data_IF_588973336759
#
_entry.id   IF_588973336759
#
_cell.length_a   1.000
_cell.length_b   1.000
_cell.length_c   1.000
_cell.angle_alpha   90.00
_cell.angle_beta   90.00
_cell.angle_gamma   90.00
#
_symmetry.space_group_name_H-M   'P 1'
#
loop_
_entity.id
_entity.type
_entity.pdbx_description
1 polymer ?
#
# COMPACT_ATOMS: atom_id res chain seq x y z
N UNK A 1 5.47 36.08 -61.17
CA UNK A 1 3.65 35.92 -62.77
C UNK A 1 3.04 34.68 -61.71
N UNK A 2 1.83 35.11 -61.13
CA UNK A 2 0.11 34.15 -61.09
C UNK A 2 -0.72 34.83 -62.76
N UNK A 3 -1.25 34.21 -62.63
CA UNK A 3 -2.66 33.15 -61.74
C UNK A 3 -3.10 32.00 -62.90
N UNK A 4 -3.70 31.20 -62.16
CA UNK A 4 -4.43 30.28 -62.58
C UNK A 4 -5.52 29.67 -61.94
N UNK A 5 -7.06 30.21 -61.53
CA UNK A 5 -7.82 29.22 -60.64
C UNK A 5 -8.82 28.41 -61.95
N UNK A 6 -9.43 27.58 -61.81
CA UNK A 6 -10.63 27.31 -61.53
C UNK A 6 -10.94 25.58 -61.71
N UNK A 7 -12.08 24.97 -60.95
CA UNK A 7 -13.01 23.91 -61.01
C UNK A 7 -13.35 22.85 -60.09
N UNK A 8 -14.73 23.79 -59.49
CA UNK A 8 -15.19 23.34 -57.95
C UNK A 8 -16.14 21.74 -58.34
N UNK A 9 -16.02 20.91 -58.05
CA UNK A 9 -17.49 19.68 -57.79
C UNK A 9 -17.84 19.31 -56.63
N UNK A 10 -19.02 19.61 -56.24
CA UNK A 10 -19.54 18.96 -55.11
C UNK A 10 -19.91 18.10 -54.72
N UNK A 11 -19.16 17.37 -53.48
CA UNK A 11 -19.68 16.16 -52.65
C UNK A 11 -20.59 16.29 -52.55
N UNK A 12 -22.03 15.69 -52.67
CA UNK A 12 -23.21 15.36 -52.07
C UNK A 12 -22.84 14.17 -50.49
N UNK A 13 -23.16 15.04 -49.76
CA UNK A 13 -23.04 13.96 -48.54
C UNK A 13 -24.37 13.80 -48.09
N UNK A 14 -24.54 12.25 -48.71
CA UNK A 14 -25.17 11.55 -47.55
C UNK A 14 -25.30 10.88 -46.27
N UNK A 15 -25.93 11.30 -45.63
CA UNK A 15 -26.46 10.90 -43.80
C UNK A 15 -26.81 9.87 -43.90
N UNK A 16 -26.22 8.58 -43.70
CA UNK A 16 -26.62 7.79 -43.52
C UNK A 16 -26.67 7.45 -41.52
N UNK A 17 -27.69 7.84 -41.29
CA UNK A 17 -28.46 7.47 -39.88
C UNK A 17 -28.28 6.16 -39.52
N UNK A 18 -27.24 5.14 -38.76
CA UNK A 18 -27.11 4.29 -38.38
C UNK A 18 -27.68 4.87 -36.79
N UNK A 19 -28.99 4.08 -36.66
CA UNK A 19 -29.39 4.10 -34.95
C UNK A 19 -28.54 2.83 -34.50
N UNK A 20 -27.64 3.79 -33.65
CA UNK A 20 -27.07 2.90 -32.63
C UNK A 20 -28.07 2.64 -31.64
N UNK A 21 -28.67 1.18 -31.51
CA UNK A 21 -29.40 0.68 -29.86
C UNK A 21 -28.52 0.80 -29.31
N UNK A 22 -28.37 1.61 -28.01
CA UNK A 22 -27.75 1.85 -27.03
C UNK A 22 -28.75 0.59 -25.93
N UNK A 23 -28.07 -0.33 -25.85
CA UNK A 23 -28.91 -1.34 -24.74
C UNK A 23 -28.05 -1.01 -23.56
N UNK A 24 -28.17 0.61 -23.11
CA UNK A 24 -28.38 0.94 -21.48
C UNK A 24 -28.72 0.00 -20.69
N UNK A 25 -28.04 -1.36 -20.52
CA UNK A 25 -28.88 -2.25 -19.10
C UNK A 25 -28.61 -1.47 -18.15
N UNK A 26 -29.17 -0.97 -17.53
CA UNK A 26 -29.31 0.11 -16.37
C UNK A 26 -29.53 -0.95 -14.77
N UNK A 27 -28.30 -1.47 -14.95
CA UNK A 27 -27.50 -2.22 -13.91
C UNK A 27 -28.02 -1.55 -12.33
N UNK A 28 -29.44 -2.16 -11.91
CA UNK A 28 -29.38 -1.22 -10.85
C UNK A 28 -28.80 -1.65 -9.51
N UNK A 29 -28.23 -0.85 -9.49
CA UNK A 29 -27.37 -0.73 -8.01
C UNK A 29 -28.26 -1.08 -7.06
N UNK A 30 -27.81 -2.29 -6.02
CA UNK A 30 -29.43 -2.59 -5.25
C UNK A 30 -28.66 -2.02 -4.26
N UNK A 31 -29.29 -1.28 -3.37
CA UNK A 31 -28.69 -0.20 -1.94
C UNK A 31 -27.81 -1.49 -1.38
N UNK A 32 -26.65 -1.02 -0.87
CA UNK A 32 -25.40 -1.51 0.00
C UNK A 32 -25.83 -1.47 1.44
N UNK A 33 -27.27 -1.85 1.87
CA UNK A 33 -27.91 -2.23 2.83
C UNK A 33 -28.09 -3.50 3.49
N UNK A 34 -27.58 -3.98 3.59
CA UNK A 34 -27.65 -5.56 3.42
C UNK A 34 -26.59 -6.46 4.56
N UNK A 35 -25.48 -5.67 4.89
CA UNK A 35 -24.55 -6.49 5.67
C UNK A 35 -23.89 -5.39 6.29
N UNK A 36 -24.40 -5.66 8.28
CA UNK A 36 -23.73 -5.10 9.13
C UNK A 36 -22.10 -5.83 9.05
N UNK A 37 -21.32 -4.70 10.07
CA UNK A 37 -19.74 -5.28 9.97
C UNK A 37 -19.87 -6.39 10.68
N UNK A 38 -20.36 -6.57 11.75
CA UNK A 38 -20.85 -8.32 12.11
C UNK A 38 -21.08 -9.39 11.88
N UNK A 39 -21.70 -8.84 10.71
CA UNK A 39 -22.39 -10.20 9.66
C UNK A 39 -21.08 -10.35 8.57
N UNK A 40 -20.71 -9.25 8.24
CA UNK A 40 -19.54 -9.45 7.37
C UNK A 40 -18.41 -10.17 7.89
N UNK A 41 -18.20 -9.89 9.03
CA UNK A 41 -17.25 -10.67 9.48
C UNK A 41 -17.36 -12.24 9.37
N UNK A 42 -18.51 -12.08 10.38
CA UNK A 42 -18.71 -13.68 10.22
C UNK A 42 -19.09 -14.83 8.85
N UNK A 43 -19.20 -14.04 7.96
CA UNK A 43 -19.45 -14.90 6.60
C UNK A 43 -18.12 -14.59 6.32
N UNK A 44 -17.05 -13.95 5.96
CA UNK A 44 -15.80 -13.71 5.57
C UNK A 44 -14.98 -15.24 6.29
N UNK A 45 -15.46 -15.41 7.33
CA UNK A 45 -14.66 -16.27 8.36
C UNK A 45 -15.00 -17.91 8.29
N UNK A 46 -16.30 -17.70 7.95
CA UNK A 46 -17.50 -18.99 7.50
C UNK A 46 -16.85 -19.27 6.08
N UNK A 47 -16.75 -18.73 4.99
CA UNK A 47 -15.98 -18.52 3.93
C UNK A 47 -15.10 -18.89 3.56
N UNK A 48 -13.95 -18.45 4.50
CA UNK A 48 -12.76 -18.79 4.38
C UNK A 48 -12.25 -19.51 4.90
N UNK A 49 -13.12 -20.57 5.90
CA UNK A 49 -12.97 -21.69 6.27
C UNK A 49 -13.38 -23.27 5.19
N UNK A 50 -13.98 -22.20 4.18
CA UNK A 50 -14.51 -23.48 3.21
C UNK A 50 -13.31 -23.82 2.29
N UNK A 51 -12.22 -23.21 2.09
CA UNK A 51 -11.70 -23.14 1.43
C UNK A 51 -11.67 -23.20 -0.47
N UNK A 52 -11.31 -23.60 -1.23
CA UNK A 52 -11.46 -23.77 -2.08
C UNK A 52 -13.18 -24.17 -2.79
N UNK A 53 -13.99 -24.88 -1.85
CA UNK A 53 -15.61 -24.64 -1.85
C UNK A 53 -16.09 -23.41 -1.60
N UNK A 54 -15.39 -22.36 -1.35
CA UNK A 54 -15.96 -21.04 -1.10
C UNK A 54 -16.79 -20.71 -3.02
N UNK A 55 -15.81 -21.10 -3.24
CA UNK A 55 -16.38 -20.85 -4.49
C UNK A 55 -17.45 -21.23 -4.86
N UNK A 56 -17.81 -22.24 -4.62
CA UNK A 56 -19.29 -23.14 -4.95
C UNK A 56 -20.57 -22.31 -4.08
N UNK A 57 -20.12 -21.54 -3.04
CA UNK A 57 -21.30 -20.28 -2.20
C UNK A 57 -22.13 -19.61 -2.58
N UNK A 58 -23.11 -20.12 -2.76
CA UNK A 58 -24.02 -18.41 -3.42
C UNK A 58 -23.74 -17.38 -2.28
N UNK A 59 -24.20 -16.65 -3.19
CA UNK A 59 -23.38 -15.24 -2.50
C UNK A 59 -22.23 -14.95 -2.11
N UNK A 60 -21.12 -15.85 -2.30
CA UNK A 60 -19.41 -15.60 -1.87
C UNK A 60 -18.81 -14.43 -2.82
N UNK A 61 -19.11 -14.24 -3.51
CA UNK A 61 -19.00 -12.87 -4.58
C UNK A 61 -19.39 -11.56 -4.30
N UNK A 62 -20.87 -11.77 -3.88
CA UNK A 62 -21.27 -10.11 -3.09
C UNK A 62 -20.51 -10.29 -2.03
N UNK A 63 -20.44 -11.06 -1.09
CA UNK A 63 -20.32 -11.02 0.48
C UNK A 63 -18.79 -10.21 -0.05
N UNK A 64 -17.78 -10.78 -0.72
CA UNK A 64 -16.59 -10.39 -0.98
C UNK A 64 -16.52 -9.24 -0.86
N UNK A 65 -16.90 -8.99 -2.54
CA UNK A 65 -17.55 -7.38 -2.88
C UNK A 65 -17.48 -6.42 -1.51
N UNK A 66 -18.38 -6.72 -0.92
CA UNK A 66 -18.71 -5.77 0.41
C UNK A 66 -17.55 -5.75 1.37
N UNK A 67 -16.84 -6.89 1.27
CA UNK A 67 -15.65 -6.82 2.30
C UNK A 67 -14.83 -5.75 1.29
N UNK A 68 -14.35 -6.01 0.40
CA UNK A 68 -13.26 -5.49 -0.68
C UNK A 68 -13.85 -3.76 -0.62
N UNK A 69 -15.02 -3.39 -0.77
CA UNK A 69 -15.33 -1.89 -0.70
C UNK A 69 -15.28 -1.40 0.70
N UNK A 70 -15.23 -2.21 2.14
CA UNK A 70 -15.37 -1.51 3.17
C UNK A 70 -13.83 -1.32 3.31
N UNK A 71 -12.82 -2.18 2.61
CA UNK A 71 -11.03 -2.02 2.98
C UNK A 71 -11.14 -0.77 2.17
N UNK A 72 -11.67 -0.69 0.92
CA UNK A 72 -10.86 0.36 0.14
C UNK A 72 -11.52 2.13 0.34
N UNK A 73 -12.31 1.95 1.18
CA UNK A 73 -13.28 3.09 2.09
C UNK A 73 -12.71 3.28 3.90
N UNK A 74 -11.84 2.11 3.38
CA UNK A 74 -10.73 2.54 5.35
C UNK A 74 -11.94 2.08 6.60
N UNK A 75 -13.04 1.79 6.29
CA UNK A 75 -13.88 1.41 6.93
C UNK A 75 -13.24 0.00 8.04
N UNK A 76 -12.86 -0.88 7.32
CA UNK A 76 -11.78 -1.76 7.96
C UNK A 76 -10.26 -1.77 7.86
N UNK A 77 -9.80 -2.83 8.70
CA UNK A 77 -7.88 -2.23 8.46
C UNK A 77 -7.37 -3.52 8.96
N UNK A 78 -6.28 -4.14 8.16
CA UNK A 78 -5.43 -5.49 8.33
C UNK A 78 -5.01 -5.57 9.75
N UNK A 79 -4.69 -4.41 10.42
CA UNK A 79 -4.60 -4.16 11.73
C UNK A 79 -4.96 -2.86 12.49
N UNK A 80 -4.74 -3.29 13.86
CA UNK A 80 -5.32 -1.93 14.79
C UNK A 80 -4.74 -1.93 16.00
N UNK A 81 -4.56 -0.63 16.60
CA UNK A 81 -4.22 -0.35 17.85
C UNK A 81 -5.15 -0.50 18.89
N UNK A 82 -4.53 -1.55 19.66
CA UNK A 82 -5.42 -2.08 20.90
C UNK A 82 -4.68 -2.14 22.07
N UNK A 83 -5.12 -1.29 23.08
CA UNK A 83 -4.02 -1.11 24.38
C UNK A 83 -2.95 -0.97 24.37
N UNK A 84 -2.86 0.16 23.57
CA UNK A 84 -1.06 0.71 23.08
C UNK A 84 -0.59 -0.41 21.77
N UNK A 85 -0.98 -1.29 21.88
CA UNK A 85 -0.07 -2.43 20.82
C UNK A 85 -1.14 -2.65 19.71
N UNK A 86 0.12 -2.48 18.24
CA UNK A 86 -0.54 -3.22 17.15
C UNK A 86 -0.91 -4.36 17.20
N UNK A 87 -2.06 -4.74 16.56
CA UNK A 87 -2.83 -6.16 16.63
C UNK A 87 -3.70 -6.59 15.30
N UNK A 88 -3.34 -7.91 14.53
CA UNK A 88 -3.69 -8.14 13.40
C UNK A 88 -4.97 -8.15 13.50
N UNK A 89 -5.77 -8.09 12.42
CA UNK A 89 -6.99 -8.02 12.13
C UNK A 89 -7.35 -9.44 11.30
N UNK A 90 -6.82 -10.68 12.05
CA UNK A 90 -7.11 -11.83 11.18
C UNK A 90 -8.24 -12.34 10.09
N UNK A 91 -9.60 -11.82 10.71
CA UNK A 91 -10.80 -11.95 9.54
C UNK A 91 -10.21 -11.22 8.59
N UNK A 92 -9.99 -10.02 8.66
CA UNK A 92 -9.37 -9.15 7.60
C UNK A 92 -8.35 -9.59 6.67
N UNK A 93 -7.34 -10.31 7.08
CA UNK A 93 -6.46 -10.86 6.20
C UNK A 93 -6.90 -12.53 5.68
N UNK A 94 -8.04 -13.14 6.33
CA UNK A 94 -8.44 -14.31 5.85
C UNK A 94 -9.59 -13.75 4.57
N UNK A 95 -10.03 -12.95 5.03
CA UNK A 95 -11.31 -11.91 3.66
C UNK A 95 -10.26 -11.39 1.94
N UNK A 96 -9.13 -11.20 2.58
CA UNK A 96 -7.97 -10.93 1.62
C UNK A 96 -7.53 -12.15 0.55
N UNK A 97 -7.20 -13.18 1.63
CA UNK A 97 -7.04 -14.39 0.86
C UNK A 97 -8.01 -15.01 0.43
N UNK A 98 -9.00 -14.72 1.10
CA UNK A 98 -10.47 -15.66 0.25
C UNK A 98 -10.75 -14.77 -0.77
N UNK A 99 -10.31 -13.55 -1.36
CA UNK A 99 -10.44 -12.64 -2.03
C UNK A 99 -9.62 -13.19 -3.35
N UNK A 100 -8.56 -13.80 -2.97
CA UNK A 100 -7.42 -14.09 -4.11
C UNK A 100 -8.28 -16.21 -4.32
N UNK A 101 -8.86 -16.21 -3.58
CA UNK A 101 -9.13 -18.00 -4.20
C UNK A 101 -10.52 -17.88 -4.73
N UNK A 102 -11.59 -16.64 -4.69
CA UNK A 102 -12.49 -16.80 -5.26
C UNK A 102 -12.58 -16.22 -6.72
N UNK A 103 -10.80 -15.01 -7.17
CA UNK A 103 -10.88 -14.44 -8.55
C UNK A 103 -10.04 -15.85 -9.39
N UNK A 104 -10.72 -15.27 -10.62
CA UNK A 104 -10.22 -16.46 -11.62
C UNK A 104 -9.04 -15.21 -12.74
N UNK A 105 -8.26 -15.81 -12.77
CA UNK A 105 -7.32 -14.97 -14.18
C UNK A 105 -8.46 -13.89 -14.84
N UNK A 106 -8.06 -12.54 -14.98
CA UNK A 106 -9.11 -12.06 -15.76
C UNK A 106 -7.63 -11.21 -16.75
N UNK A 107 -7.96 -10.94 -18.33
CA UNK A 107 -7.47 -9.91 -18.95
C UNK A 107 -8.15 -8.75 -19.11
N UNK A 108 -7.23 -7.85 -18.88
CA UNK A 108 -7.70 -6.28 -18.83
C UNK A 108 -6.32 -5.26 -19.52
N UNK A 109 -6.70 -4.40 -20.27
CA UNK A 109 -6.31 -3.41 -21.37
C UNK A 109 -6.14 -2.27 -20.86
N UNK A 110 -4.62 -1.15 -20.83
CA UNK A 110 -4.89 0.01 -21.16
C UNK A 110 -4.48 0.59 -21.59
N UNK A 111 -5.44 1.18 -22.77
CA UNK A 111 -4.73 1.40 -24.22
C UNK A 111 -4.80 0.11 -25.28
N UNK A 112 -4.28 0.64 -26.32
CA UNK A 112 -3.89 -0.24 -27.33
C UNK A 112 -2.87 -0.90 -26.76
N UNK A 113 -1.73 -0.76 -25.80
CA UNK A 113 -0.02 -1.04 -25.37
C UNK A 113 0.09 -1.85 -24.30
N UNK A 114 -0.85 -1.66 -23.53
CA UNK A 114 -0.59 -2.35 -22.23
C UNK A 114 -1.62 -3.45 -21.80
N UNK A 115 -1.12 -4.77 -21.75
CA UNK A 115 -2.39 -6.03 -21.56
C UNK A 115 -1.74 -6.77 -20.13
N UNK A 116 -2.88 -6.70 -19.23
CA UNK A 116 -2.58 -7.03 -18.03
C UNK A 116 -3.32 -8.64 -17.36
N UNK A 117 -3.06 -9.69 -16.90
CA UNK A 117 -3.45 -10.52 -16.35
C UNK A 117 -3.40 -10.59 -14.71
N UNK A 118 -4.47 -10.76 -14.19
CA UNK A 118 -4.56 -10.84 -12.81
C UNK A 118 -6.16 -11.25 -11.85
N UNK A 119 -5.79 -11.65 -11.13
CA UNK A 119 -7.31 -11.73 -10.53
C UNK A 119 -8.41 -10.64 -10.64
N UNK A 120 -9.73 -10.92 -11.18
CA UNK A 120 -10.45 -10.08 -11.37
C UNK A 120 -11.38 -9.31 -9.51
N UNK A 121 -10.86 -10.23 -8.95
CA UNK A 121 -11.39 -9.53 -7.64
C UNK A 121 -10.73 -8.81 -7.38
N UNK A 122 -9.81 -8.17 -7.43
CA UNK A 122 -8.34 -7.18 -7.42
C UNK A 122 -8.36 -6.67 -8.38
N UNK A 123 -9.00 -5.78 -9.03
CA UNK A 123 -8.54 -4.41 -9.98
C UNK A 123 -8.58 -3.49 -9.52
N UNK A 124 -7.44 -2.76 -10.70
CA UNK A 124 -7.05 -1.28 -10.16
C UNK A 124 -8.08 -0.47 -9.75
N UNK A 125 -8.21 0.25 -8.98
CA UNK A 125 -8.89 1.43 -8.19
C UNK A 125 -8.95 2.38 -9.27
N UNK A 126 -10.02 3.09 -9.05
CA UNK A 126 -10.10 4.27 -9.66
C UNK A 126 -10.23 5.35 -8.68
N UNK A 127 -9.74 6.71 -9.11
CA UNK A 127 -10.16 7.94 -7.89
C UNK A 127 -10.32 9.08 -8.95
N UNK A 128 -11.31 9.80 -8.45
CA UNK A 128 -11.56 10.81 -8.77
C UNK A 128 -11.70 11.92 -7.75
N UNK A 129 -11.27 12.88 -8.48
CA UNK A 129 -10.88 14.45 -7.66
C UNK A 129 -11.97 14.17 -6.65
N UNK A 130 -13.19 14.23 -6.33
CA UNK A 130 -13.83 14.04 -5.03
C UNK A 130 -12.86 13.60 -4.14
N UNK A 131 -12.14 12.52 -3.92
CA UNK A 131 -11.60 11.37 -3.28
C UNK A 131 -10.15 13.18 -2.55
N UNK A 132 -9.99 13.35 -3.06
CA UNK A 132 -8.90 14.31 -2.45
C UNK A 132 -7.41 13.57 -2.46
N UNK A 133 -7.11 12.34 -3.29
CA UNK A 133 -5.94 12.20 -3.38
C UNK A 133 -5.23 12.46 -4.69
N UNK A 134 -3.58 12.90 -4.57
CA UNK A 134 -3.04 13.36 -6.05
C UNK A 134 -2.53 12.01 -6.21
N UNK A 135 -2.58 11.80 -7.50
CA UNK A 135 -2.01 10.75 -8.29
C UNK A 135 -1.36 11.22 -9.63
N UNK A 136 -0.02 11.55 -9.52
CA UNK A 136 0.72 12.35 -10.27
C UNK A 136 1.03 11.46 -11.36
N UNK A 137 0.54 11.86 -13.09
CA UNK A 137 0.47 11.03 -14.13
C UNK A 137 2.01 10.18 -14.20
N UNK A 138 1.90 9.06 -14.53
CA UNK A 138 3.33 8.16 -14.96
C UNK A 138 3.39 6.41 -14.39
N UNK A 139 2.03 6.22 -14.36
CA UNK A 139 1.71 4.72 -14.17
C UNK A 139 1.87 3.99 -13.05
N UNK A 140 1.48 4.75 -12.14
CA UNK A 140 1.09 4.39 -10.28
C UNK A 140 0.14 3.51 -10.67
N UNK A 141 0.11 2.54 -9.80
CA UNK A 141 -0.97 1.15 -9.43
C UNK A 141 -1.37 1.58 -8.02
N UNK A 142 -2.49 1.48 -7.80
CA UNK A 142 -3.28 1.24 -6.90
C UNK A 142 -4.36 0.01 -6.24
N UNK A 143 -4.13 -0.99 -6.28
CA UNK A 143 -5.22 -2.02 -5.75
C UNK A 143 -6.70 -1.80 -5.10
N UNK A 144 -7.73 -2.34 -6.13
CA UNK A 144 -8.90 -2.31 -5.43
C UNK A 144 -9.00 -3.11 -3.52
N UNK A 145 -9.10 -2.45 -2.82
CA UNK A 145 -9.43 -2.67 -1.41
C UNK A 145 -7.63 -2.58 -0.77
N UNK A 146 -7.12 -1.72 -1.19
CA UNK A 146 -6.36 -0.64 -0.24
C UNK A 146 -6.86 0.65 -0.12
N UNK A 147 -6.41 1.46 1.13
CA UNK A 147 -7.21 2.29 1.35
C UNK A 147 -6.38 4.03 1.34
N UNK A 148 -6.43 4.94 0.60
CA UNK A 148 -6.05 6.08 0.88
C UNK A 148 -6.81 7.35 0.97
N UNK A 149 -6.60 8.05 2.17
CA UNK A 149 -6.94 9.06 3.19
C UNK A 149 -7.18 10.60 1.87
N UNK A 150 -7.62 11.48 2.15
CA UNK A 150 -7.94 12.62 1.23
C UNK A 150 -6.35 13.18 1.85
N UNK A 151 -5.67 14.07 0.64
CA UNK A 151 -4.50 14.34 1.29
C UNK A 151 -3.10 13.83 0.75
N UNK A 152 -3.68 11.96 0.25
CA UNK A 152 -2.78 11.56 0.22
C UNK A 152 -1.65 11.58 -1.39
N UNK A 153 -0.12 11.77 -1.97
CA UNK A 153 0.39 12.06 -2.60
C UNK A 153 0.55 10.99 -3.00
N UNK A 154 0.68 10.66 -4.28
CA UNK A 154 1.22 9.43 -5.35
C UNK A 154 1.54 9.81 -6.26
N UNK A 155 3.68 9.76 -6.09
CA UNK A 155 4.45 10.03 -7.15
C UNK A 155 4.90 8.58 -8.05
N UNK A 156 4.62 8.95 -9.44
CA UNK A 156 5.29 8.00 -10.54
C UNK A 156 6.78 7.33 -10.21
N UNK A 157 6.68 5.91 -11.04
CA UNK A 157 5.68 4.95 -10.42
C UNK A 157 5.68 4.52 -9.48
N UNK A 158 4.32 4.22 -8.88
CA UNK A 158 4.50 3.67 -6.99
C UNK A 158 3.44 2.46 -7.38
N UNK A 159 3.40 1.55 -6.04
CA UNK A 159 2.61 0.53 -5.95
C UNK A 159 2.26 0.07 -4.59
N UNK A 160 0.65 0.43 -4.36
CA UNK A 160 0.17 -0.13 -3.48
C UNK A 160 -0.74 -1.15 -3.49
N UNK A 161 -0.74 -2.13 -2.59
CA UNK A 161 -1.22 -3.46 -2.81
C UNK A 161 -2.53 -3.76 -1.35
N UNK A 162 -3.61 -4.68 -2.04
CA UNK A 162 -4.41 -4.44 -1.14
C UNK A 162 -4.56 -5.11 -0.11
N UNK A 163 -5.49 -4.00 1.18
CA UNK A 163 -5.32 -4.57 2.47
C UNK A 163 -4.31 -3.11 2.97
N UNK A 164 -3.89 -2.26 2.35
CA UNK A 164 -2.68 -1.40 2.91
C UNK A 164 -3.67 -0.67 3.21
N UNK A 165 -3.36 0.26 3.95
CA UNK A 165 -4.18 1.46 4.96
C UNK A 165 -2.98 2.92 5.12
N UNK A 166 -3.22 3.75 4.23
CA UNK A 166 -2.60 4.85 4.00
C UNK A 166 -3.00 6.17 4.36
N UNK A 167 -2.61 7.23 5.63
CA UNK A 167 -3.70 7.47 6.27
C UNK A 167 -2.91 9.48 5.48
N UNK A 168 -4.21 10.39 6.40
CA UNK A 168 -4.07 11.57 5.29
C UNK A 168 -2.86 12.41 5.44
N UNK A 169 -2.31 13.32 4.11
CA UNK A 169 -0.86 14.01 4.15
C UNK A 169 0.08 13.58 4.12
N UNK A 170 -0.19 11.80 3.64
CA UNK A 170 1.12 10.73 3.38
C UNK A 170 1.74 11.09 2.08
N UNK A 171 2.67 11.36 1.42
CA UNK A 171 3.35 10.82 0.61
C UNK A 171 3.92 9.70 0.40
N UNK A 172 3.43 9.05 -1.06
CA UNK A 172 4.37 7.65 -1.81
C UNK A 172 5.33 8.19 -2.98
N UNK A 173 6.22 8.20 -2.34
CA UNK A 173 7.27 8.77 -3.50
C UNK A 173 7.21 7.94 -4.76
N UNK A 174 8.33 8.38 -5.90
CA UNK A 174 8.51 7.36 -6.79
C UNK A 174 9.08 6.13 -6.60
N UNK A 175 8.46 5.33 -7.24
CA UNK A 175 9.30 3.53 -7.15
C UNK A 175 9.02 3.19 -5.95
N UNK A 176 8.11 4.13 -4.82
CA UNK A 176 8.33 3.69 -3.85
C UNK A 176 7.32 2.19 -3.82
N UNK A 177 6.84 0.88 -2.83
CA UNK A 177 6.19 0.19 -3.01
C UNK A 177 5.66 0.06 -0.99
N UNK A 178 4.12 0.23 -1.39
CA UNK A 178 3.64 -0.26 -0.27
C UNK A 178 3.29 -1.64 0.05
N UNK A 179 3.35 -2.37 0.71
CA UNK A 179 2.84 -4.00 0.54
C UNK A 179 1.51 -4.22 0.84
N UNK A 180 0.94 -5.53 0.84
CA UNK A 180 -0.29 -6.15 1.42
C UNK A 180 -0.30 -5.82 3.01
N UNK A 181 -1.76 -5.08 3.06
CA UNK A 181 -1.87 -5.42 4.83
C UNK A 181 -1.24 -4.01 5.28
N UNK A 182 -0.32 -3.21 4.58
CA UNK A 182 0.92 -2.59 5.87
C UNK A 182 0.13 -1.37 5.92
N UNK A 183 0.10 -0.52 7.48
CA UNK A 183 -0.34 0.40 7.99
C UNK A 183 0.17 1.75 8.00
N UNK A 184 -0.12 2.94 7.54
CA UNK A 184 1.14 3.63 6.77
C UNK A 184 -0.19 4.77 7.83
N UNK A 185 0.24 5.22 9.01
CA UNK A 185 -0.02 6.87 9.46
C UNK A 185 -0.04 8.02 8.81
N UNK A 186 -0.52 9.05 9.75
CA UNK A 186 -0.67 10.79 8.70
C UNK A 186 0.78 11.27 8.99
N UNK A 187 0.83 11.92 7.33
CA UNK A 187 2.01 12.79 6.74
C UNK A 187 3.63 11.97 7.57
N UNK A 188 3.36 10.70 6.67
CA UNK A 188 4.30 9.88 6.41
C UNK A 188 4.97 10.34 5.24
N UNK A 189 5.99 10.57 5.08
CA UNK A 189 6.80 10.57 3.75
C UNK A 189 7.85 9.45 3.48
N UNK A 190 7.49 8.47 2.56
CA UNK A 190 8.25 7.25 1.70
C UNK A 190 8.77 7.61 0.56
N UNK A 191 10.08 8.27 1.25
CA UNK A 191 11.00 8.68 0.18
C UNK A 191 11.03 7.46 -1.10
N UNK A 192 11.63 7.86 -2.52
CA UNK A 192 12.13 7.69 -3.30
C UNK A 192 12.55 6.18 -3.12
N UNK A 193 11.69 4.78 -3.71
CA UNK A 193 12.35 3.41 -4.18
C UNK A 193 12.65 3.23 -2.42
N UNK A 194 11.66 3.74 -1.76
CA UNK A 194 11.73 3.20 -0.37
C UNK A 194 10.31 1.67 -0.47
N UNK A 195 10.80 0.55 0.22
CA UNK A 195 9.99 -0.82 0.01
C UNK A 195 9.53 -1.09 1.94
N UNK A 196 7.97 -0.79 1.39
CA UNK A 196 7.55 -1.19 2.74
C UNK A 196 6.41 -2.76 2.98
N UNK A 197 7.10 -3.89 3.27
CA UNK A 197 7.11 -5.31 3.34
C UNK A 197 5.59 -4.77 2.99
N UNK A 198 5.12 -6.56 2.48
CA UNK A 198 3.55 -7.15 2.47
C UNK A 198 3.68 -8.03 3.77
N UNK A 199 2.77 -8.45 4.70
CA UNK A 199 2.60 -9.44 5.58
C UNK A 199 1.31 -9.59 5.19
N UNK A 200 0.95 -10.44 4.25
CA UNK A 200 -0.68 -11.11 4.07
C UNK A 200 -0.46 -12.60 4.72
N UNK A 201 0.55 -13.54 4.83
CA UNK A 201 0.58 -14.57 5.80
C UNK A 201 1.91 -14.32 6.12
N UNK A 202 1.65 -15.52 7.54
CA UNK A 202 0.40 -15.67 8.27
C UNK A 202 -0.46 -14.83 8.45
N UNK A 203 -1.80 -14.87 9.04
CA UNK A 203 -2.58 -14.25 8.75
C UNK A 203 -2.31 -13.66 10.13
N UNK A 204 -1.98 -14.45 11.29
CA UNK A 204 -1.91 -13.80 12.58
C UNK A 204 -0.92 -12.86 12.44
N UNK A 205 0.15 -13.10 11.84
CA UNK A 205 1.26 -11.20 12.09
C UNK A 205 0.84 -10.58 11.99
N UNK A 206 1.34 -9.15 12.87
CA UNK A 206 1.05 -7.96 12.39
C UNK A 206 2.03 -7.72 11.11
N UNK A 207 1.16 -7.19 10.30
CA UNK A 207 1.56 -5.56 9.12
C UNK A 207 2.42 -5.05 9.97
N UNK A 208 3.24 -4.37 8.89
CA UNK A 208 4.58 -3.97 8.72
C UNK A 208 3.24 -2.32 9.16
N UNK A 209 3.90 -1.67 9.97
CA UNK A 209 2.87 -0.40 10.41
C UNK A 209 3.91 0.36 10.70
N UNK A 210 3.83 1.96 10.05
CA UNK A 210 4.42 3.29 10.49
C UNK A 210 3.64 4.23 10.76
N UNK A 211 3.54 4.60 12.45
CA UNK A 211 2.77 6.01 12.86
C UNK A 211 3.22 7.48 12.38
N UNK A 212 2.41 7.84 12.70
CA UNK A 212 2.19 8.95 12.52
C UNK A 212 3.71 10.27 11.95
N UNK A 213 3.71 11.14 11.28
CA UNK A 213 5.17 12.09 11.29
C UNK A 213 6.89 11.37 11.22
N UNK A 214 6.41 9.81 10.55
CA UNK A 214 7.74 9.27 9.95
C UNK A 214 8.37 9.68 8.41
N UNK A 215 9.60 9.99 8.83
CA UNK A 215 10.52 10.11 7.01
C UNK A 215 10.94 9.27 6.87
N UNK A 216 10.89 7.98 6.00
CA UNK A 216 11.55 7.07 5.35
C UNK A 216 12.28 7.76 4.00
N UNK A 217 13.74 7.73 4.44
CA UNK A 217 14.95 7.82 3.24
C UNK A 217 14.72 7.02 1.94
N UNK A 218 15.17 7.63 0.97
CA UNK A 218 14.73 7.15 -0.37
C UNK A 218 15.66 5.34 -0.48
N UNK A 219 15.30 4.23 -0.76
CA UNK A 219 15.82 2.86 -1.15
C UNK A 219 16.30 2.56 0.74
N UNK A 220 14.93 2.83 1.05
CA UNK A 220 14.65 2.15 2.58
C UNK A 220 14.48 1.01 2.00
N UNK A 221 14.15 -0.68 3.17
CA UNK A 221 13.19 -1.32 3.31
C UNK A 221 13.03 -1.94 5.06
N UNK A 222 11.52 -1.93 4.81
CA UNK A 222 10.54 -1.77 6.00
C UNK A 222 10.22 -3.44 5.85
N UNK A 223 10.33 -4.32 6.42
CA UNK A 223 9.89 -5.88 6.18
C UNK A 223 9.57 -6.45 7.47
N UNK A 224 8.79 -7.66 7.08
CA UNK A 224 8.46 -8.53 8.42
C UNK A 224 8.33 -8.22 9.60
N UNK A 225 6.99 -7.27 9.55
CA UNK A 225 6.16 -6.65 10.31
C UNK A 225 6.81 -5.65 11.22
N UNK A 226 7.97 -5.49 10.83
CA UNK A 226 8.30 -4.24 11.95
C UNK A 226 7.34 -2.99 11.92
N UNK A 227 7.83 -1.96 13.41
CA UNK A 227 6.93 -0.86 13.51
C UNK A 227 7.81 -0.19 13.81
N UNK A 228 7.54 0.83 12.99
CA UNK A 228 8.05 1.90 13.13
C UNK A 228 7.15 3.12 13.85
N UNK A 229 7.67 3.45 14.71
CA UNK A 229 7.00 4.97 15.79
C UNK A 229 7.20 5.74 15.32
N UNK A 230 6.21 6.93 15.90
CA UNK A 230 5.64 8.27 15.52
C UNK A 230 7.19 9.56 15.50
N UNK A 231 7.28 9.83 14.49
CA UNK A 231 8.12 11.18 13.91
C UNK A 231 9.79 10.01 14.33
N UNK A 232 10.09 8.86 14.33
CA UNK A 232 10.91 8.27 13.84
C UNK A 232 11.50 9.02 12.26
N UNK A 233 12.57 8.90 11.63
CA UNK A 233 13.49 9.52 10.76
C UNK A 233 14.61 7.52 10.59
N UNK A 234 14.39 7.40 9.27
CA UNK A 234 14.83 6.60 8.85
C UNK A 234 15.72 6.99 7.68
N UNK A 235 17.33 7.28 7.74
CA UNK A 235 18.21 7.84 6.92
C UNK A 235 18.53 6.52 5.20
N UNK A 236 18.39 7.27 4.24
CA UNK A 236 18.67 6.40 3.38
C UNK A 236 19.59 5.31 3.06
N UNK A 237 18.62 4.20 2.59
CA UNK A 237 19.66 2.75 2.76
C UNK A 237 19.17 1.82 3.67
N UNK A 238 18.96 2.49 4.90
CA UNK A 238 18.44 1.62 5.93
C UNK A 238 17.69 0.66 5.72
N UNK A 239 18.14 -0.95 5.99
CA UNK A 239 17.13 -1.55 5.79
C UNK A 239 16.60 -2.26 7.12
N UNK A 240 15.58 -2.82 7.36
CA UNK A 240 14.88 -3.26 8.85
C UNK A 240 14.59 -4.48 8.25
N UNK A 241 14.48 -5.44 9.16
CA UNK A 241 13.84 -6.61 8.97
C UNK A 241 14.03 -7.66 10.71
N UNK A 242 12.58 -8.52 10.75
CA UNK A 242 13.26 -9.10 12.33
C UNK A 242 14.38 -10.01 12.39
N UNK A 243 15.34 -10.19 11.80
CA UNK A 243 16.31 -10.92 11.95
C UNK A 243 17.22 -9.74 12.64
N UNK A 244 17.23 -8.79 11.55
CA UNK A 244 18.21 -7.25 11.93
C UNK A 244 17.89 -6.49 13.02
N UNK A 245 19.27 -6.79 13.66
CA UNK A 245 19.28 -5.97 15.40
C UNK A 245 19.48 -4.46 15.36
N UNK A 246 18.46 -3.31 16.16
CA UNK A 246 18.87 -2.24 15.79
C UNK A 246 19.58 -1.88 16.95
N UNK A 247 20.40 -0.86 16.91
CA UNK A 247 21.57 -0.58 17.97
C UNK A 247 21.29 0.99 18.16
N UNK A 248 20.99 1.33 19.31
CA UNK A 248 20.69 2.33 19.97
C UNK A 248 21.96 2.86 20.85
N UNK A 249 22.80 3.61 20.19
CA UNK A 249 23.88 4.31 20.67
C UNK A 249 23.93 5.64 21.71
N UNK A 250 22.49 5.56 21.65
CA UNK A 250 22.06 7.13 22.49
C UNK A 250 21.45 6.64 23.73
N UNK A 251 21.06 5.54 23.77
CA UNK A 251 20.35 4.73 25.02
C UNK A 251 21.13 3.58 25.33
N UNK A 252 21.91 3.07 24.34
CA UNK A 252 22.88 1.95 25.39
C UNK A 252 22.06 0.41 25.24
N UNK A 253 21.36 0.66 24.24
CA UNK A 253 20.02 -0.54 23.93
C UNK A 253 20.43 -0.83 22.48
N UNK A 254 19.76 -2.46 22.57
CA UNK A 254 19.71 -3.10 21.42
C UNK A 254 18.28 -3.25 20.99
N UNK A 255 17.65 -2.84 20.21
CA UNK A 255 16.11 -3.17 20.08
C UNK A 255 16.38 -5.14 19.12
N UNK A 256 15.47 -5.65 19.34
CA UNK A 256 15.08 -7.10 18.34
C UNK A 256 13.90 -7.29 18.04
N UNK A 257 13.17 -8.50 16.99
CA UNK A 257 12.15 -8.98 17.34
C UNK A 257 12.40 -10.37 17.84
N UNK A 258 11.43 -10.81 18.87
CA UNK A 258 11.24 -12.14 19.29
C UNK A 258 10.65 -12.80 18.30
N UNK A 259 10.51 -13.90 18.88
CA UNK A 259 8.91 -14.53 17.72
C UNK A 259 7.99 -14.22 18.12
N UNK A 260 7.18 -13.48 19.16
CA UNK A 260 5.94 -12.99 19.40
C UNK A 260 6.16 -11.89 19.12
N UNK A 261 6.95 -11.13 19.10
CA UNK A 261 6.94 -9.43 19.24
C UNK A 261 8.29 -9.10 17.76
N UNK A 262 7.55 -8.01 16.88
CA UNK A 262 8.50 -7.45 15.96
C UNK A 262 9.23 -6.77 16.33
N UNK A 263 10.30 -6.03 15.62
CA UNK A 263 11.28 -5.14 15.33
C UNK A 263 10.38 -3.91 15.47
N UNK A 264 10.90 -3.22 16.60
CA UNK A 264 10.13 -1.92 16.85
C UNK A 264 11.48 -0.83 16.43
N UNK A 265 11.09 0.01 16.40
CA UNK A 265 11.79 1.37 16.19
C UNK A 265 11.46 2.50 16.69
N UNK A 266 11.96 2.76 17.94
CA UNK A 266 10.95 3.69 19.08
C UNK A 266 10.80 5.00 18.55
N UNK A 267 9.85 5.66 19.03
CA UNK A 267 9.73 6.90 18.42
C UNK A 267 10.63 7.94 18.52
N UNK A 268 10.42 8.91 17.37
CA UNK A 268 11.25 10.14 17.46
C UNK A 268 13.05 9.33 17.01
N UNK A 269 12.95 8.23 16.96
CA UNK A 269 14.43 7.65 16.71
C UNK A 269 14.78 8.03 15.20
N UNK A 270 16.51 8.52 15.12
CA UNK A 270 17.22 8.76 14.04
C UNK A 270 17.72 7.86 13.42
N UNK A 271 17.36 6.59 12.74
CA UNK A 271 17.98 5.78 12.18
C UNK A 271 19.15 5.96 11.21
N UNK A 272 20.38 5.35 10.56
CA UNK A 272 21.13 5.36 9.90
C UNK A 272 21.47 3.95 9.38
N UNK A 273 21.90 3.53 8.10
CA UNK A 273 22.29 2.34 7.84
C UNK A 273 23.88 2.41 8.53
N UNK A 274 24.25 1.94 8.93
CA UNK A 274 25.87 0.96 9.53
C UNK A 274 25.92 -0.16 9.64
N UNK A 275 26.95 -0.17 9.94
CA UNK A 275 27.72 -1.73 10.17
C UNK A 275 28.43 -2.34 11.57
N UNK A 276 28.84 -2.96 11.73
CA UNK A 276 29.40 -4.06 13.05
C UNK A 276 30.43 -5.20 12.86
N UNK A 277 31.08 -5.01 13.51
CA UNK A 277 32.35 -6.13 13.17
C UNK A 277 32.45 -7.45 13.70
N UNK A 278 31.96 -8.30 12.77
CA UNK A 278 31.98 -9.57 13.27
C UNK A 278 33.21 -10.04 14.36
N UNK A 279 33.16 -10.95 15.35
CA UNK A 279 34.37 -10.77 16.21
C UNK A 279 34.41 -12.03 16.60
N UNK A 280 33.85 -12.58 15.89
CA UNK A 280 34.32 -14.58 15.94
C UNK A 280 34.64 -15.05 14.67
N UNK A 281 35.15 -16.25 14.46
CA UNK A 281 35.58 -16.96 13.13
C UNK A 281 36.37 -17.46 12.12
N UNK A 282 36.40 -17.53 11.05
CA UNK A 282 36.61 -17.08 10.04
C UNK A 282 36.34 -15.58 9.27
N UNK A 283 35.71 -15.10 9.61
CA UNK A 283 34.90 -13.78 8.97
C UNK A 283 35.51 -12.69 10.19
N UNK A 284 35.57 -12.99 11.29
CA UNK A 284 36.48 -12.29 12.18
C UNK A 284 38.05 -12.05 11.65
N UNK A 285 38.55 -12.99 11.40
CA UNK A 285 40.25 -13.35 10.39
C UNK A 285 40.05 -12.57 9.30
N UNK A 286 38.92 -12.53 8.49
CA UNK A 286 38.91 -11.36 7.01
C UNK A 286 38.37 -10.39 6.93
N UNK A 287 38.44 -9.64 8.46
CA UNK A 287 38.09 -8.41 8.74
C UNK A 287 36.68 -8.11 8.56
N UNK A 288 35.35 -8.89 7.99
CA UNK A 288 34.30 -8.79 7.77
C UNK A 288 33.17 -7.93 9.23
N UNK A 289 32.53 -7.31 8.18
CA UNK A 289 31.33 -6.32 9.11
C UNK A 289 30.50 -6.82 8.31
N UNK A 290 29.31 -7.37 8.79
CA UNK A 290 27.78 -6.97 8.27
C UNK A 290 27.10 -5.59 8.86
N UNK A 291 26.07 -5.79 8.09
CA UNK A 291 24.88 -4.48 8.12
C UNK A 291 24.38 -4.36 9.21
N UNK A 292 24.43 -2.98 10.21
CA UNK A 292 23.18 -3.42 10.93
C UNK A 292 23.01 -1.13 10.91
N UNK A 293 20.91 -1.55 11.34
CA UNK A 293 20.92 -0.17 11.39
C UNK A 293 21.23 0.20 13.06
N UNK A 294 21.81 1.79 12.88
CA UNK A 294 21.95 2.16 14.35
C UNK A 294 21.10 3.96 14.59
N UNK A 295 20.50 3.77 15.62
CA UNK A 295 19.98 4.70 16.26
C UNK A 295 21.14 5.85 16.69
N UNK A 296 21.31 7.23 16.07
CA UNK A 296 22.31 8.09 15.99
C UNK A 296 21.76 9.12 16.88
N UNK A 297 20.71 9.46 17.51
CA UNK A 297 20.08 10.79 18.09
C UNK A 297 18.42 10.08 17.88
N UNK A 298 18.16 11.31 18.73
CA UNK A 298 16.33 10.91 18.74
C UNK A 298 16.25 12.54 17.91
N UNK A 299 15.28 12.94 17.23
CA UNK A 299 14.49 13.95 16.77
C UNK A 299 14.24 14.93 17.43
N UNK A 300 15.18 16.11 17.55
CA UNK A 300 15.10 17.53 17.52
C UNK A 300 14.71 18.48 17.12
N UNK A 301 14.53 19.93 17.25
CA UNK A 301 14.32 20.77 16.55
C UNK A 301 14.97 21.23 14.70
N UNK A 302 16.56 20.61 15.41
CA UNK A 302 17.03 20.91 14.09
C UNK A 302 16.83 19.54 13.38
N UNK A 303 16.48 18.76 13.55
CA UNK A 303 15.68 17.26 12.62
C UNK A 303 14.46 17.64 11.81
N UNK A 304 13.67 18.45 12.91
CA UNK A 304 12.32 18.89 12.67
C UNK A 304 12.35 19.76 11.08
N UNK A 305 13.66 21.15 11.04
CA UNK A 305 13.35 21.91 10.50
C UNK A 305 14.08 20.87 9.10
N UNK A 306 15.05 20.22 8.95
CA UNK A 306 15.49 19.16 8.45
C UNK A 306 14.36 18.19 7.23
N UNK A 307 13.27 17.76 7.78
CA UNK A 307 11.95 17.13 7.51
C UNK A 307 10.96 17.74 7.10
N UNK A 308 11.20 18.75 7.01
CA UNK A 308 9.69 19.67 7.00
C UNK A 308 9.58 19.93 5.33
N UNK A 309 8.42 18.61 4.88
CA UNK A 309 8.29 19.36 3.25
C UNK A 309 7.73 21.01 3.24
N UNK A 310 8.09 22.10 2.49
CA UNK A 310 7.18 22.76 2.08
C UNK A 310 5.92 22.92 1.39
N UNK A 311 4.85 23.24 2.07
CA UNK A 311 3.70 23.19 2.13
C UNK A 311 3.00 23.17 0.30
N UNK A 312 3.71 23.37 -0.17
CA UNK A 312 3.65 23.96 -2.02
C UNK A 312 3.49 22.69 -2.62
N UNK A 313 4.56 21.62 -1.64
CA UNK A 313 4.40 20.09 -1.99
C UNK A 313 4.09 19.46 -1.81
N UNK A 314 3.04 19.77 -0.75
CA UNK A 314 1.94 18.29 -0.28
C UNK A 314 0.58 18.36 -1.12
#
# INVERSE_FOLDING_TARGET
MTPGWLGGRGFQRHLHTSMLHSSDTLRRRLPYTAFTMSNLRSEIERLYALGMNAKKECGAQETFRAFREALSQGEIRAAEKRDGCWQANVWVKEGILLGFRLGAAEETHAGDTFTFIDRHTYPVRHFKASDGVRIVPGGSTVREGAYLAPGVICMPPMYVNVGAYIDEGTMVDSHALVGSCAQIGKRVHLSAASQVGGVLEPVGATPVVMEDDVLVGGNCGIYEGTQVLRRAVLGSGVILTRSTPLFDTVRGEIYRATETEPLVVPEGAVVVAGARAITKGKAAEWGLSVYTPVIVKYRDEKTDKGVELEDLLR
#
